data_IF_575567646846
#
_entry.id   IF_575567646846
#
_cell.length_a   1.000
_cell.length_b   1.000
_cell.length_c   1.000
_cell.angle_alpha   90.00
_cell.angle_beta   90.00
_cell.angle_gamma   90.00
#
_symmetry.space_group_name_H-M   'P 1'
#
loop_
_entity.id
_entity.type
_entity.pdbx_description
1 polymer ?
#
# COMPACT_ATOMS: atom_id res chain seq x y z
N UNK A 1 -0.49 20.16 -17.30
CA UNK A 1 -0.51 20.04 -15.95
C UNK A 1 -0.93 19.13 -15.28
N UNK A 2 0.07 18.50 -14.49
CA UNK A 2 -0.35 17.82 -13.26
C UNK A 2 0.05 18.23 -11.55
N UNK A 3 -1.03 19.09 -11.48
CA UNK A 3 -0.71 19.64 -9.66
C UNK A 3 -0.32 18.88 -9.27
N UNK A 4 0.71 18.73 -8.49
CA UNK A 4 1.42 18.07 -7.14
C UNK A 4 -0.01 18.60 -6.12
N UNK A 5 -0.56 17.79 -4.94
CA UNK A 5 -1.18 18.35 -3.90
C UNK A 5 -1.15 17.02 -3.15
N UNK A 6 -0.14 16.45 -2.22
CA UNK A 6 -0.06 16.12 -1.34
C UNK A 6 -0.90 15.30 -0.61
N UNK A 7 -2.02 14.57 -1.00
CA UNK A 7 -2.64 13.18 -0.24
C UNK A 7 -3.62 12.12 -1.48
N UNK A 8 -2.12 11.63 -1.90
CA UNK A 8 -2.23 10.72 -3.30
C UNK A 8 -2.63 9.30 -2.29
N UNK A 9 -4.05 9.36 -1.74
CA UNK A 9 -4.72 7.69 -1.89
C UNK A 9 -4.84 6.82 -2.76
N UNK A 10 -3.65 5.69 -2.81
CA UNK A 10 -3.50 5.26 -3.85
C UNK A 10 -4.37 3.98 -4.16
N UNK A 11 -5.08 3.51 -5.06
CA UNK A 11 -6.07 2.54 -5.10
C UNK A 11 -5.23 1.14 -4.65
N UNK A 12 -6.23 0.16 -4.30
CA UNK A 12 -5.07 -1.10 -3.63
C UNK A 12 -4.90 -2.11 -4.62
N UNK A 13 -5.50 -1.64 -5.77
CA UNK A 13 -4.82 -2.21 -7.33
C UNK A 13 -3.47 -1.69 -7.41
N UNK A 14 -3.38 -0.62 -7.20
CA UNK A 14 -2.18 0.45 -7.71
C UNK A 14 -1.22 0.13 -6.73
N UNK A 15 -1.63 -0.43 -5.45
CA UNK A 15 -0.53 -0.34 -4.27
C UNK A 15 0.11 -1.98 -4.98
N UNK A 16 -1.18 -3.29 -4.93
CA UNK A 16 -0.39 -4.27 -5.39
C UNK A 16 0.45 -4.63 -6.57
N UNK A 17 0.53 -3.67 -7.66
CA UNK A 17 0.84 -3.63 -8.84
C UNK A 17 2.53 -3.12 -8.30
N UNK A 18 2.34 -2.23 -7.17
CA UNK A 18 3.38 -1.53 -6.97
C UNK A 18 4.63 -2.55 -6.04
N UNK A 19 3.85 -3.33 -5.17
CA UNK A 19 4.26 -4.37 -4.42
C UNK A 19 5.01 -5.49 -4.90
N UNK A 20 4.14 -6.05 -6.21
CA UNK A 20 4.16 -6.81 -6.99
C UNK A 20 3.86 -7.53 -5.74
N UNK A 21 2.41 -7.76 -5.53
CA UNK A 21 1.67 -9.03 -4.98
C UNK A 21 0.36 -9.14 -5.47
N UNK A 22 -0.38 -9.93 -5.46
CA UNK A 22 -1.92 -9.84 -5.61
C UNK A 22 -2.73 -9.03 -4.40
N UNK A 23 -3.86 -8.17 -4.84
CA UNK A 23 -4.59 -8.07 -4.16
C UNK A 23 -5.09 -7.88 -2.58
N UNK A 24 -5.61 -9.53 -3.12
CA UNK A 24 -6.12 -10.33 -1.51
C UNK A 24 -4.98 -10.17 -0.87
N UNK A 25 -3.50 -10.47 -1.04
CA UNK A 25 -2.32 -10.92 -0.32
C UNK A 25 -2.48 -9.03 0.42
N UNK A 26 -2.33 -7.98 -0.08
CA UNK A 26 -2.25 -7.15 0.33
C UNK A 26 -3.53 -7.04 1.66
N UNK A 27 -4.95 -7.31 0.98
CA UNK A 27 -6.19 -7.03 2.05
C UNK A 27 -5.45 -7.71 3.58
N UNK A 28 -4.50 -9.11 3.10
CA UNK A 28 -4.62 -9.83 4.03
C UNK A 28 -3.66 -9.54 5.44
N UNK A 29 -2.81 -9.17 4.75
CA UNK A 29 -1.35 -8.34 5.60
C UNK A 29 -1.80 -7.01 5.86
N UNK A 30 -2.48 -5.85 5.65
CA UNK A 30 -3.39 -4.95 6.09
C UNK A 30 -4.33 -5.62 7.39
N UNK A 31 -5.29 -6.31 6.87
CA UNK A 31 -6.29 -7.10 7.96
C UNK A 31 -5.39 -7.42 9.53
N UNK A 32 -4.31 -8.11 8.93
CA UNK A 32 -3.26 -8.77 10.17
C UNK A 32 -2.52 -7.89 10.87
N UNK A 33 -2.70 -6.40 10.81
CA UNK A 33 -1.85 -5.74 11.12
C UNK A 33 -0.46 -5.49 10.59
N UNK A 34 -0.03 -6.59 9.93
CA UNK A 34 1.43 -6.82 9.28
C UNK A 34 1.85 -5.32 8.32
N UNK A 35 0.70 -5.10 7.62
CA UNK A 35 1.07 -3.53 6.75
C UNK A 35 0.08 -2.66 6.89
N UNK A 36 0.46 -2.46 8.44
CA UNK A 36 -0.50 -1.06 9.34
C UNK A 36 0.22 0.42 8.55
N UNK A 37 1.63 0.59 8.28
CA UNK A 37 2.40 1.02 8.22
C UNK A 37 2.36 1.64 6.51
N UNK A 38 1.56 0.71 5.84
CA UNK A 38 1.35 1.02 4.57
C UNK A 38 -0.28 2.52 4.52
N UNK A 39 -1.36 2.44 5.67
CA UNK A 39 -2.30 3.26 5.68
C UNK A 39 -3.43 2.78 6.30
N UNK A 40 -4.44 3.13 6.32
CA UNK A 40 -5.06 2.89 7.52
C UNK A 40 -6.74 1.88 7.16
N UNK A 41 -6.73 0.97 7.51
CA UNK A 41 -7.68 -0.07 7.53
C UNK A 41 -9.34 0.10 8.30
N UNK A 42 -10.33 0.45 7.36
CA UNK A 42 -11.41 0.94 8.37
C UNK A 42 -12.16 0.36 8.84
N UNK A 43 -12.44 -0.99 10.13
CA UNK A 43 -13.35 -1.81 9.82
C UNK A 43 -14.58 -1.68 9.35
N UNK A 44 -15.82 -2.51 9.05
CA UNK A 44 -17.26 -1.96 9.27
C UNK A 44 -17.73 -1.95 10.63
N UNK A 45 -18.15 -0.81 10.36
CA UNK A 45 -19.28 0.07 11.69
C UNK A 45 -20.49 0.21 11.23
N UNK A 46 -21.06 0.52 12.26
CA UNK A 46 -22.77 0.15 12.12
C UNK A 46 -23.54 0.81 10.79
N UNK A 47 -22.58 1.73 10.34
CA UNK A 47 -22.95 2.49 9.27
C UNK A 47 -22.32 2.11 7.84
N UNK A 48 -21.82 1.16 8.12
CA UNK A 48 -21.02 0.79 6.56
C UNK A 48 -20.45 -0.78 7.11
N UNK A 49 -21.21 -1.50 6.62
CA UNK A 49 -20.63 -3.11 6.64
C UNK A 49 -19.71 -3.72 5.30
N UNK A 50 -19.02 -2.92 4.94
CA UNK A 50 -16.98 -2.86 4.23
C UNK A 50 -16.36 -2.79 4.95
N UNK A 51 -15.49 -3.47 5.28
CA UNK A 51 -13.96 -3.22 4.90
C UNK A 51 -13.61 -1.57 3.79
N UNK A 52 -12.67 -1.05 4.72
CA UNK A 52 -12.51 0.41 3.99
C UNK A 52 -11.06 0.09 4.21
N UNK A 53 -9.95 0.26 2.88
CA UNK A 53 -8.52 -0.52 2.67
C UNK A 53 -7.91 1.71 2.26
N UNK A 54 -7.76 2.53 3.34
CA UNK A 54 -7.09 3.39 2.74
C UNK A 54 -5.21 3.67 2.58
N UNK A 55 -4.80 3.09 1.16
CA UNK A 55 -3.36 3.16 1.14
C UNK A 55 -3.09 4.31 0.59
N UNK A 56 -1.55 5.21 1.23
CA UNK A 56 -1.04 6.19 1.37
C UNK A 56 -0.17 6.65 0.36
N UNK A 57 -0.07 7.13 -0.35
CA UNK A 57 1.58 7.25 -1.25
C UNK A 57 2.82 7.16 -0.50
N UNK A 58 2.88 7.71 0.62
CA UNK A 58 3.87 8.55 0.85
C UNK A 58 4.45 7.46 2.05
N UNK A 59 3.55 6.45 2.61
CA UNK A 59 3.57 5.43 3.00
C UNK A 59 3.38 3.98 2.38
N UNK A 60 3.09 4.45 1.42
CA UNK A 60 3.77 2.86 0.31
C UNK A 60 5.12 3.03 0.08
N UNK A 61 5.63 4.09 -0.24
CA UNK A 61 6.89 4.57 -0.88
C UNK A 61 7.95 4.33 0.47
N UNK A 62 7.80 4.73 1.80
CA UNK A 62 8.35 4.33 2.58
C UNK A 62 8.68 2.83 2.68
N UNK A 63 7.11 2.35 2.70
CA UNK A 63 7.02 0.90 3.15
C UNK A 63 7.94 -0.22 1.39
N UNK A 64 7.59 0.20 0.56
CA UNK A 64 8.57 -0.64 -0.10
C UNK A 64 9.95 0.31 -0.09
N UNK A 65 10.86 0.85 1.15
CA UNK A 65 12.16 1.12 0.69
C UNK A 65 12.62 1.52 -0.24
N UNK A 66 11.95 2.80 -0.98
CA UNK A 66 12.17 3.36 -1.41
C UNK A 66 12.80 4.75 -1.44
N UNK A 67 13.44 4.73 0.03
CA UNK A 67 14.81 5.33 -0.02
C UNK A 67 15.86 5.03 -0.42
N UNK A 68 15.67 5.09 -1.67
CA UNK A 68 16.69 4.53 -3.02
C UNK A 68 17.89 3.93 -2.31
N UNK A 69 17.54 2.79 -2.35
CA UNK A 69 17.95 1.57 -1.87
C UNK A 69 18.08 0.90 -3.33
N UNK A 70 19.11 1.55 -3.87
CA UNK A 70 19.71 0.05 -5.06
C UNK A 70 20.75 -0.50 -4.65
N UNK A 71 19.37 -1.58 -4.60
CA UNK A 71 20.66 -3.14 -4.28
C UNK A 71 19.09 -4.02 -5.47
N UNK A 72 19.04 -3.68 -6.39
CA UNK A 72 19.09 -5.09 -7.40
C UNK A 72 20.58 -5.56 -7.82
N UNK A 73 21.05 -5.85 -6.97
CA UNK A 73 22.08 -7.09 -7.17
C UNK A 73 21.50 -8.34 -8.17
N UNK A 74 21.55 -8.77 -9.13
CA UNK A 74 21.51 -9.33 -10.23
C UNK A 74 21.67 -10.89 -9.16
N UNK A 75 20.16 -11.37 -9.79
CA UNK A 75 20.29 -13.37 -9.34
C UNK A 75 21.20 -13.75 -10.30
N UNK A 76 22.16 -14.19 -10.23
CA UNK A 76 22.90 -15.09 -11.43
C UNK A 76 23.41 -15.75 -10.13
N UNK A 77 23.61 -17.12 -9.56
CA UNK A 77 24.59 -18.25 -9.34
C UNK A 77 23.55 -19.51 -9.54
#
# INVERSE_FOLDING_TARGET
>A
MKGQVESERVPMKQAAKELGVAQETVRYYMMIGRWDDLGDVIPPNDRSTRYRFIIYRSRLDKHLGRERKTDAVGREH
#
